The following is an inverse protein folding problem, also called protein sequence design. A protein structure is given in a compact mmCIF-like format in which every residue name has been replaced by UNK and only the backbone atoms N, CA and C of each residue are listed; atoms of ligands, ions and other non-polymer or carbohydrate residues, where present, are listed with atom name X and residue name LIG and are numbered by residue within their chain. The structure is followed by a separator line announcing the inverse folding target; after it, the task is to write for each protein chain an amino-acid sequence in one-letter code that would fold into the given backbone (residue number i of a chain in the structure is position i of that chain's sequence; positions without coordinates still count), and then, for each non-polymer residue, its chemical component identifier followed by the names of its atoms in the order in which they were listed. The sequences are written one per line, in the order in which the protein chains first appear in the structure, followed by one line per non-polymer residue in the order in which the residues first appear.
data_IF_074568903596
#
_entry.id   IF_074568903596
#
_cell.length_a   1.000
_cell.length_b   1.000
_cell.length_c   1.000
_cell.angle_alpha   90.00
_cell.angle_beta   90.00
_cell.angle_gamma   90.00
#
_symmetry.space_group_name_H-M   'P 1'
#
loop_
_entity.id
_entity.type
_entity.pdbx_description
1 polymer ?
#
# COMPACT_ATOMS: atom_id res chain seq x y z
N UNK A 1 19.35 13.61 1.95
CA UNK A 1 18.63 13.00 2.51
C UNK A 1 18.47 12.38 3.54
N UNK A 2 17.64 11.81 4.86
CA UNK A 2 17.59 10.84 5.57
C UNK A 2 17.52 9.64 5.41
N UNK A 3 17.47 8.64 5.91
CA UNK A 3 17.10 7.29 5.77
C UNK A 3 15.57 7.18 6.12
N UNK A 4 14.96 7.98 7.37
CA UNK A 4 13.73 8.98 7.77
C UNK A 4 12.67 9.24 6.46
N UNK A 5 13.46 9.86 6.06
CA UNK A 5 13.14 10.66 4.70
C UNK A 5 12.53 9.70 3.49
N UNK A 6 13.61 8.91 3.41
CA UNK A 6 13.42 7.56 2.38
C UNK A 6 12.43 6.51 2.42
N UNK A 7 12.20 6.49 4.03
CA UNK A 7 11.05 5.47 4.66
C UNK A 7 9.51 6.08 4.44
N UNK A 8 9.61 7.48 4.72
CA UNK A 8 8.06 7.93 4.92
C UNK A 8 8.09 8.70 3.44
N UNK A 9 8.91 8.30 2.37
CA UNK A 9 8.13 8.48 0.85
C UNK A 9 8.17 7.85 0.14
N UNK A 10 9.17 6.36 0.78
CA UNK A 10 8.43 5.07 0.39
C UNK A 10 7.03 4.54 1.06
N UNK A 11 6.72 4.51 2.03
CA UNK A 11 5.26 4.99 2.72
C UNK A 11 4.43 5.83 2.24
N UNK A 12 4.41 6.96 1.71
CA UNK A 12 3.69 7.94 1.09
C UNK A 12 3.37 6.70 -0.01
N UNK A 13 4.25 6.87 -0.97
CA UNK A 13 3.81 6.25 -2.69
C UNK A 13 3.37 4.71 -2.32
N UNK A 14 3.81 3.91 -1.78
CA UNK A 14 2.69 2.65 -1.44
C UNK A 14 1.40 2.51 -1.14
N UNK A 15 1.23 4.00 -0.11
CA UNK A 15 -0.71 4.41 0.32
C UNK A 15 -1.12 4.78 -0.72
N UNK A 16 -0.41 6.17 -1.59
CA UNK A 16 -1.06 6.67 -2.72
C UNK A 16 -1.79 5.10 -3.57
N UNK A 17 -0.62 3.88 -4.20
CA UNK A 17 -1.14 3.40 -4.98
C UNK A 17 -2.00 2.49 -4.26
N UNK A 18 -1.86 1.95 -2.84
CA UNK A 18 -2.78 1.02 -2.57
C UNK A 18 -4.56 1.75 -2.90
N UNK A 19 -4.82 3.28 -3.02
CA UNK A 19 -5.83 3.90 -2.96
C UNK A 19 -6.36 3.72 -3.94
N UNK A 20 -4.90 3.95 -5.38
CA UNK A 20 -5.08 3.94 -6.58
C UNK A 20 -6.19 2.51 -6.49
N UNK A 21 -5.38 1.39 -6.77
CA UNK A 21 -5.75 0.10 -6.76
C UNK A 21 -6.71 -0.34 -5.78
N UNK A 22 -7.63 0.27 -4.81
CA UNK A 22 -9.37 0.13 -4.05
C UNK A 22 -10.19 0.95 -5.03
N UNK A 23 -9.75 2.05 -5.19
CA UNK A 23 -10.45 2.79 -6.32
C UNK A 23 -10.80 2.25 -7.76
N UNK A 24 -9.52 1.30 -8.45
CA UNK A 24 -9.93 0.56 -9.89
C UNK A 24 -10.70 0.03 -9.13
N UNK A 25 -10.43 -1.05 -7.88
CA UNK A 25 -11.55 -2.24 -7.50
C UNK A 25 -12.81 -1.79 -7.32
N UNK A 26 -13.28 -0.71 -6.93
CA UNK A 26 -14.65 -0.41 -6.64
C UNK A 26 -14.98 0.03 -8.23
N UNK A 27 -14.38 0.52 -9.04
CA UNK A 27 -14.84 0.88 -10.41
C UNK A 27 -15.01 0.08 -11.09
N UNK A 28 -14.33 -1.28 -11.15
CA UNK A 28 -14.25 -2.40 -12.02
C UNK A 28 -15.37 -3.47 -11.31
N UNK A 29 -16.26 -3.22 -10.00
CA UNK A 29 -16.92 -4.49 -9.22
C UNK A 29 -18.05 -4.79 -9.63
N UNK A 30 -19.08 -3.98 -10.80
CA UNK A 30 -19.83 -4.52 -11.13
C UNK A 30 -19.60 -4.61 -12.78
N UNK A 31 -18.80 -4.39 -13.44
CA UNK A 31 -18.61 -4.29 -14.87
C UNK A 31 -17.40 -5.12 -15.55
N UNK A 32 -16.47 -5.70 -14.36
CA UNK A 32 -15.54 -6.60 -14.86
C UNK A 32 -14.92 -7.34 -13.45
N UNK A 33 -15.37 -8.38 -12.92
CA UNK A 33 -15.16 -8.99 -11.56
C UNK A 33 -13.76 -9.36 -11.77
N UNK A 34 -12.82 -9.66 -12.52
CA UNK A 34 -11.56 -10.62 -13.03
C UNK A 34 -10.81 -9.51 -12.70
N UNK A 35 -10.86 -7.95 -13.11
CA UNK A 35 -10.33 -7.11 -12.82
C UNK A 35 -10.40 -6.15 -11.71
N UNK A 36 -11.38 -6.54 -11.10
CA UNK A 36 -11.53 -5.89 -9.70
C UNK A 36 -11.04 -6.79 -8.64
N UNK A 37 -11.06 -8.29 -8.98
CA UNK A 37 -10.47 -9.04 -7.70
C UNK A 37 -9.20 -8.90 -7.93
N UNK A 38 -8.08 -9.06 -9.46
CA UNK A 38 -6.99 -8.48 -8.95
C UNK A 38 -6.52 -7.32 -9.16
N UNK A 39 -7.14 -5.81 -8.60
CA UNK A 39 -6.74 -5.13 -8.22
C UNK A 39 -7.04 -5.11 -7.03
N UNK A 40 -7.74 -5.76 -6.20
CA UNK A 40 -8.23 -5.69 -4.64
C UNK A 40 -6.70 -6.43 -4.23
N UNK A 41 -6.25 -7.77 -4.89
CA UNK A 41 -5.44 -8.71 -4.35
C UNK A 41 -4.45 -7.97 -4.61
N UNK A 42 -3.92 -6.69 -5.26
CA UNK A 42 -2.96 -5.72 -5.64
C UNK A 42 -2.64 -4.90 -3.96
N UNK A 43 -3.83 -4.72 -3.87
CA UNK A 43 -3.54 -3.50 -2.71
C UNK A 43 -3.74 -4.30 -1.84
N UNK A 44 -4.00 -5.56 -1.51
CA UNK A 44 -4.10 -5.91 -0.02
C UNK A 44 -2.72 -6.51 -0.03
N UNK A 45 -1.75 -6.61 -1.04
CA UNK A 45 -0.65 -6.42 -0.77
C UNK A 45 0.68 -5.26 -1.15
N UNK A 46 0.07 -4.09 -1.15
CA UNK A 46 0.72 -3.05 -0.74
C UNK A 46 0.45 -2.62 0.71
N UNK A 47 -0.77 -3.04 1.28
CA UNK A 47 -1.44 -3.04 2.63
C UNK A 47 -0.35 -3.79 3.36
N UNK A 48 0.07 -4.95 3.17
CA UNK A 48 0.89 -6.09 3.57
C UNK A 48 2.05 -5.35 4.09
N UNK A 49 2.69 -4.84 2.83
CA UNK A 49 4.00 -4.31 2.71
C UNK A 49 3.93 -2.64 3.58
N UNK A 50 3.02 -1.59 3.20
CA UNK A 50 2.80 -0.53 4.40
C UNK A 50 2.80 -0.62 5.85
N UNK A 51 1.94 -1.77 6.09
CA UNK A 51 1.66 -2.64 7.54
C UNK A 51 3.49 -2.95 7.97
N UNK A 52 4.10 -3.96 7.16
CA UNK A 52 5.12 -4.04 7.90
C UNK A 52 6.42 -2.87 7.78
N UNK A 53 6.75 -2.01 7.05
CA UNK A 53 7.21 -0.98 6.97
C UNK A 53 6.96 -0.18 8.14
N UNK A 54 5.42 -0.25 8.48
CA UNK A 54 4.95 1.30 10.18
C UNK A 54 5.55 0.12 11.48
N UNK A 55 5.86 -1.40 10.96
CA UNK A 55 5.84 -2.44 11.84
C UNK A 55 7.61 -1.66 12.43
N UNK A 56 8.59 -1.84 11.24
CA UNK A 56 9.96 -2.03 11.55
C UNK A 56 9.86 -0.46 11.68
N UNK A 57 9.30 0.43 11.57
CA UNK A 57 9.72 1.98 11.98
C UNK A 57 9.32 2.35 13.29
N UNK A 58 8.09 1.96 13.63
CA UNK A 58 8.28 2.13 15.45
C UNK A 58 8.90 1.16 16.19
N UNK A 59 9.39 -0.21 15.73
CA UNK A 59 10.58 -0.74 16.28
C UNK A 59 12.05 -0.35 16.52
N UNK A 60 12.57 0.29 15.49
CA UNK A 60 13.52 0.18 15.33
C UNK A 60 13.95 2.03 16.21
N UNK A 61 12.84 2.83 17.06
CA UNK A 61 13.24 3.71 17.64
C UNK A 61 13.42 2.95 18.95
N UNK A 62 12.99 2.04 19.25
CA UNK A 62 13.21 1.49 20.62
C UNK A 62 14.46 0.60 21.36
N UNK A 63 15.56 0.06 20.29
CA UNK A 63 16.64 0.04 20.38
C UNK A 63 17.83 1.04 20.52
#
# INVERSE_FOLDING_TARGET
MSTNDIIKNRQKKLDERYKELMEQAYNFRQTDSELSDLAEFRAMRLLNKLNTLRYFSRNQVKS
#
